data_IF_741091306817
#
_entry.id   IF_741091306817
#
_cell.length_a   1.000
_cell.length_b   1.000
_cell.length_c   1.000
_cell.angle_alpha   90.00
_cell.angle_beta   90.00
_cell.angle_gamma   90.00
#
_symmetry.space_group_name_H-M   'P 1'
#
loop_
_entity.id
_entity.type
_entity.pdbx_description
1 polymer ?
#
# COMPACT_ATOMS: atom_id res chain seq x y z
N UNK A 1 11.27 -19.10 29.40
CA UNK A 1 10.04 -18.62 28.63
C UNK A 1 10.68 -17.05 28.27
N UNK A 2 11.11 -17.01 26.81
CA UNK A 2 11.52 -15.68 26.20
C UNK A 2 10.77 -14.63 26.42
N UNK A 3 11.44 -13.27 26.42
CA UNK A 3 10.55 -12.28 27.12
C UNK A 3 10.52 -11.11 25.73
N UNK A 4 8.77 -11.17 25.33
CA UNK A 4 8.42 -10.48 24.46
C UNK A 4 8.90 -9.15 23.89
N UNK A 5 10.31 -8.71 23.06
CA UNK A 5 10.99 -7.41 22.93
C UNK A 5 9.62 -6.07 22.19
N UNK A 6 9.00 -5.40 22.73
CA UNK A 6 8.37 -4.53 22.12
C UNK A 6 9.79 -3.74 21.07
N UNK A 7 9.19 -3.48 19.98
CA UNK A 7 9.72 -2.25 19.12
C UNK A 7 8.98 -2.04 18.37
N UNK A 8 8.70 -0.38 17.61
CA UNK A 8 8.05 -0.18 16.70
C UNK A 8 8.00 -0.38 15.57
N UNK A 9 6.85 -0.35 15.14
CA UNK A 9 6.25 -1.29 14.09
C UNK A 9 7.31 -0.97 12.60
N UNK A 10 7.46 0.18 12.65
CA UNK A 10 8.43 0.77 11.08
C UNK A 10 9.73 0.08 11.34
N UNK A 11 10.19 -0.29 12.48
CA UNK A 11 11.28 -0.55 12.64
C UNK A 11 11.52 -2.33 12.98
N UNK A 12 10.41 -2.66 12.86
CA UNK A 12 10.31 -4.55 12.15
C UNK A 12 9.91 -4.62 11.46
N UNK A 13 9.21 -3.48 10.45
CA UNK A 13 9.49 -3.73 9.28
C UNK A 13 9.87 -3.46 8.27
N UNK A 14 11.16 -2.38 8.64
CA UNK A 14 12.57 -2.14 8.45
C UNK A 14 13.69 -3.52 8.21
N UNK A 15 12.70 -4.25 8.83
CA UNK A 15 14.23 -5.25 9.43
C UNK A 15 13.69 -6.52 8.47
N UNK A 16 11.88 -6.31 8.28
CA UNK A 16 11.60 -7.47 7.10
C UNK A 16 12.35 -7.30 6.11
N UNK A 17 12.30 -5.76 5.40
CA UNK A 17 12.87 -5.54 3.81
C UNK A 17 14.17 -6.36 4.33
N UNK A 18 15.44 -5.40 5.33
CA UNK A 18 16.62 -5.93 4.92
C UNK A 18 17.26 -7.05 4.98
N UNK A 19 15.70 -7.84 5.88
CA UNK A 19 16.36 -9.26 5.44
C UNK A 19 15.96 -10.22 4.52
N UNK A 20 15.00 -9.66 3.52
CA UNK A 20 15.19 -10.22 2.02
C UNK A 20 16.23 -10.11 1.36
N UNK A 21 17.44 -9.76 1.76
CA UNK A 21 18.66 -9.92 1.13
C UNK A 21 19.61 -11.33 1.64
N UNK A 22 18.91 -11.92 2.60
CA UNK A 22 19.51 -13.40 2.90
C UNK A 22 18.33 -14.39 2.50
N UNK A 23 19.18 -15.73 2.35
CA UNK A 23 18.30 -16.82 1.92
C UNK A 23 17.05 -17.25 3.04
N UNK A 24 15.95 -17.35 2.80
CA UNK A 24 14.71 -17.72 3.46
C UNK A 24 14.36 -15.96 4.62
N UNK A 25 14.61 -15.14 4.24
CA UNK A 25 14.68 -13.87 4.99
C UNK A 25 13.24 -13.64 5.15
N UNK A 26 12.39 -13.53 4.00
CA UNK A 26 10.94 -14.01 4.06
C UNK A 26 10.06 -14.97 4.84
N UNK A 27 10.79 -15.74 5.35
CA UNK A 27 10.42 -16.62 6.66
C UNK A 27 10.12 -16.15 7.70
N UNK A 28 9.16 -16.68 8.63
CA UNK A 28 8.81 -16.47 9.78
C UNK A 28 8.73 -14.81 10.25
N UNK A 29 8.06 -14.40 9.52
CA UNK A 29 7.59 -12.72 9.42
C UNK A 29 5.83 -13.33 9.15
N UNK A 30 5.19 -12.29 10.53
CA UNK A 30 4.18 -12.30 10.96
C UNK A 30 2.74 -11.23 10.90
N UNK A 31 1.61 -10.96 10.09
CA UNK A 31 0.73 -10.23 10.61
C UNK A 31 -0.07 -10.85 11.46
N UNK A 32 0.27 -10.42 13.17
CA UNK A 32 -1.20 -10.66 14.27
C UNK A 32 -2.14 -9.38 14.31
N UNK A 33 -3.54 -10.08 14.38
CA UNK A 33 -4.45 -8.98 14.07
C UNK A 33 -4.89 -9.58 15.75
N UNK A 34 -5.56 -7.91 16.58
CA UNK A 34 -6.21 -7.83 17.41
C UNK A 34 -7.63 -9.45 17.66
N UNK A 35 -7.03 -10.03 18.83
CA UNK A 35 -8.01 -10.54 19.09
C UNK A 35 -8.38 -11.63 18.13
N UNK A 36 -7.57 -11.92 16.74
CA UNK A 36 -7.88 -12.49 16.09
C UNK A 36 -6.24 -13.26 15.47
N UNK A 37 -6.57 -13.96 13.93
CA UNK A 37 -5.50 -15.03 13.42
C UNK A 37 -4.38 -14.36 13.71
N UNK A 38 -3.58 -15.13 13.05
CA UNK A 38 -1.51 -14.69 12.97
C UNK A 38 -1.43 -15.59 11.29
N UNK A 39 -1.56 -14.32 10.66
CA UNK A 39 -1.18 -14.77 9.18
C UNK A 39 0.25 -14.36 8.82
N UNK A 40 1.10 -15.58 8.04
CA UNK A 40 2.20 -15.41 7.65
C UNK A 40 2.44 -14.05 6.22
N UNK A 41 3.37 -13.45 6.45
CA UNK A 41 4.04 -12.13 5.40
C UNK A 41 5.11 -12.59 4.36
N UNK A 42 5.52 -13.80 4.61
CA UNK A 42 5.86 -14.31 3.73
C UNK A 42 6.06 -14.21 2.23
N UNK A 43 4.56 -14.06 1.91
CA UNK A 43 4.70 -14.05 0.29
C UNK A 43 4.17 -12.92 0.14
N UNK A 44 3.84 -11.76 1.06
CA UNK A 44 3.78 -10.47 0.63
C UNK A 44 4.88 -9.64 0.96
N UNK A 45 5.84 -10.09 1.27
CA UNK A 45 7.57 -9.46 1.54
C UNK A 45 8.08 -10.28 -0.15
N UNK A 46 7.92 -11.40 -0.66
CA UNK A 46 8.30 -11.67 -1.65
C UNK A 46 7.74 -11.07 -3.10
N UNK A 47 7.09 -10.59 -3.11
CA UNK A 47 5.78 -9.39 -3.90
C UNK A 47 6.20 -8.22 -3.84
N UNK A 48 6.58 -7.83 -2.85
CA UNK A 48 7.07 -6.09 -2.59
C UNK A 48 8.07 -6.04 -2.75
N UNK A 49 9.29 -7.21 -2.07
CA UNK A 49 10.91 -6.55 -2.51
C UNK A 49 10.98 -7.77 -4.05
N UNK A 50 10.10 -7.95 -4.93
CA UNK A 50 10.13 -8.52 -6.37
C UNK A 50 10.27 -7.61 -7.24
N UNK A 51 9.79 -8.03 -8.63
CA UNK A 51 9.48 -7.34 -9.38
C UNK A 51 8.45 -7.20 -10.14
N UNK A 52 7.57 -6.55 -10.67
CA UNK A 52 6.46 -6.37 -11.58
C UNK A 52 5.98 -7.60 -12.14
N UNK A 53 4.95 -8.10 -11.84
CA UNK A 53 4.35 -9.21 -12.61
C UNK A 53 3.81 -8.44 -13.78
N UNK A 54 2.40 -9.76 -14.58
CA UNK A 54 1.56 -8.77 -15.63
C UNK A 54 0.54 -8.29 -14.89
N UNK A 55 -0.37 -8.71 -13.47
CA UNK A 55 -1.00 -8.10 -13.09
C UNK A 55 -0.82 -6.34 -12.05
N UNK A 56 0.37 -6.54 -11.95
CA UNK A 56 0.53 -5.02 -11.66
C UNK A 56 1.19 -4.54 -12.91
N UNK A 57 1.70 -4.92 -14.13
CA UNK A 57 1.66 -3.77 -15.31
C UNK A 57 0.61 -3.74 -15.68
N UNK A 58 -0.72 -4.47 -15.59
CA UNK A 58 -1.77 -4.03 -15.80
C UNK A 58 -2.67 -2.94 -14.62
N UNK A 59 -2.11 -2.95 -13.97
CA UNK A 59 -2.44 -1.44 -12.82
C UNK A 59 -1.91 -0.52 -13.34
N UNK A 60 -0.44 -0.36 -13.98
CA UNK A 60 0.10 0.23 -13.93
C UNK A 60 -0.21 0.97 -15.61
N UNK A 61 -0.57 -0.11 -16.39
CA UNK A 61 -1.23 0.43 -17.66
C UNK A 61 -2.28 1.27 -17.69
N UNK A 62 -3.05 1.47 -16.61
CA UNK A 62 -4.26 1.78 -16.03
C UNK A 62 -4.33 3.32 -15.59
N UNK A 63 -2.84 3.42 -14.74
CA UNK A 63 -2.37 4.47 -14.04
C UNK A 63 -2.07 5.83 -15.16
N UNK A 64 -2.63 6.97 -15.80
CA UNK A 64 -2.22 7.53 -16.52
C UNK A 64 -1.31 8.94 -16.07
N UNK A 65 -0.42 9.98 -16.62
CA UNK A 65 0.63 10.76 -16.32
C UNK A 65 0.90 10.99 -15.34
N UNK A 66 1.08 11.41 -14.45
CA UNK A 66 1.64 11.54 -13.32
C UNK A 66 1.40 10.79 -12.15
N UNK A 67 2.49 10.35 -11.49
CA UNK A 67 1.61 9.07 -10.54
C UNK A 67 2.25 9.17 -9.03
N UNK A 68 1.27 9.10 -8.14
CA UNK A 68 2.12 9.02 -6.78
C UNK A 68 1.57 7.63 -6.10
N UNK A 69 2.70 6.77 -5.99
CA UNK A 69 2.65 5.65 -5.42
C UNK A 69 2.60 5.96 -3.55
N UNK A 70 1.58 5.48 -2.93
CA UNK A 70 0.95 5.75 -1.60
C UNK A 70 0.96 4.46 -0.68
N UNK A 71 2.46 4.70 -0.41
CA UNK A 71 2.95 3.02 0.69
C UNK A 71 3.80 2.16 -0.47
N UNK A 72 4.61 3.11 -1.13
CA UNK A 72 5.46 2.09 -2.42
C UNK A 72 6.19 1.07 -1.55
N UNK A 73 6.81 1.28 0.08
CA UNK A 73 7.56 0.19 -0.05
C UNK A 73 8.72 0.04 -0.51
N UNK A 74 9.55 -0.71 -1.18
CA UNK A 74 10.69 -1.18 -1.66
C UNK A 74 10.73 -0.97 -2.72
N UNK A 75 9.23 -0.10 -3.46
CA UNK A 75 9.42 0.75 -4.72
C UNK A 75 9.07 -0.45 -6.31
N UNK A 76 9.10 -1.11 -5.74
CA UNK A 76 8.20 -2.53 -6.77
C UNK A 76 7.28 -1.72 -8.37
N UNK A 77 6.42 -0.84 -7.75
CA UNK A 77 5.96 -0.34 -8.60
C UNK A 77 6.23 1.00 -9.64
N UNK A 78 7.01 1.55 -8.56
CA UNK A 78 7.56 3.17 -8.64
C UNK A 78 8.86 3.06 -9.31
N UNK A 79 9.33 2.31 -9.09
CA UNK A 79 10.81 1.36 -10.05
C UNK A 79 10.55 1.19 -11.35
N UNK A 80 9.24 1.02 -11.47
CA UNK A 80 9.01 0.52 -12.85
C UNK A 80 8.42 1.49 -14.03
N UNK A 81 7.42 2.37 -12.94
CA UNK A 81 7.09 3.27 -13.87
C UNK A 81 8.55 4.74 -14.22
N UNK A 82 9.33 4.72 -13.39
CA UNK A 82 11.05 4.99 -13.33
C UNK A 82 11.10 4.66 -14.82
N UNK A 83 11.48 3.43 -14.62
CA UNK A 83 12.20 2.63 -16.39
C UNK A 83 11.42 3.25 -17.53
N UNK A 84 9.71 3.06 -17.14
CA UNK A 84 9.00 3.31 -18.24
C UNK A 84 9.21 5.22 -18.83
N UNK A 85 10.17 5.65 -18.14
CA UNK A 85 10.58 7.07 -18.28
C UNK A 85 9.10 7.82 -17.53
N UNK A 86 7.97 7.47 -16.93
CA UNK A 86 7.03 8.06 -16.60
C UNK A 86 7.22 9.20 -14.88
N UNK A 87 6.58 9.95 -15.39
CA UNK A 87 6.75 10.66 -13.90
C UNK A 87 6.21 9.90 -12.93
N UNK A 88 6.91 9.68 -11.53
CA UNK A 88 5.96 8.83 -10.54
C UNK A 88 6.92 9.32 -9.36
N UNK A 89 6.23 9.27 -7.86
CA UNK A 89 6.90 9.34 -6.71
C UNK A 89 6.27 8.73 -5.91
N UNK A 90 7.32 7.68 -5.05
CA UNK A 90 6.49 6.88 -3.82
C UNK A 90 6.76 7.70 -2.57
N UNK A 91 5.60 6.85 -1.77
CA UNK A 91 5.58 7.45 -0.21
C UNK A 91 5.74 6.31 0.27
N UNK A 92 6.51 6.41 1.19
CA UNK A 92 6.73 5.70 2.49
C UNK A 92 7.58 6.26 3.73
N UNK A 93 6.28 5.29 5.12
CA UNK A 93 6.91 6.08 6.33
C UNK A 93 8.24 5.30 6.75
N UNK A 94 8.72 4.02 6.04
CA UNK A 94 10.13 3.41 6.35
C UNK A 94 10.96 4.02 5.85
N UNK A 95 12.60 4.56 6.20
CA UNK A 95 13.21 5.28 5.91
C UNK A 95 13.98 3.90 4.92
N UNK A 96 14.08 2.69 5.20
CA UNK A 96 14.76 1.54 4.56
C UNK A 96 13.71 0.98 3.31
N UNK A 97 12.49 1.17 3.33
CA UNK A 97 12.00 0.94 2.70
C UNK A 97 12.44 2.51 0.88
N UNK A 98 12.26 3.30 1.59
CA UNK A 98 12.75 4.72 0.66
C UNK A 98 13.65 4.28 0.07
N UNK A 99 14.63 4.12 0.83
CA UNK A 99 16.16 3.74 0.38
C UNK A 99 16.35 2.52 -0.26
N UNK A 100 15.85 2.11 -0.64
CA UNK A 100 15.61 0.42 -1.75
C UNK A 100 14.87 0.89 -2.27
N UNK A 101 13.83 1.73 -2.32
CA UNK A 101 13.03 2.47 -3.74
C UNK A 101 13.92 3.20 -4.23
N UNK A 102 15.12 4.08 -3.95
CA UNK A 102 15.79 4.99 -4.34
C UNK A 102 16.98 4.40 -5.49
N UNK A 103 17.64 3.33 -4.49
CA UNK A 103 18.57 2.50 -4.77
C UNK A 103 18.17 1.70 -5.87
N UNK A 104 16.88 1.44 -6.33
CA UNK A 104 16.26 0.74 -7.49
C UNK A 104 15.87 2.11 -8.79
N UNK A 105 16.60 3.30 -8.87
CA UNK A 105 16.17 4.37 -9.71
C UNK A 105 15.11 5.14 -9.56
N UNK A 106 14.03 4.68 -8.31
CA UNK A 106 12.94 5.39 -8.46
C UNK A 106 13.27 7.40 -7.29
N UNK A 107 12.14 7.88 -7.98
CA UNK A 107 11.94 8.88 -6.79
C UNK A 107 11.05 8.22 -5.55
N UNK A 108 11.53 8.08 -4.52
CA UNK A 108 10.50 8.38 -3.04
C UNK A 108 10.84 9.21 -1.83
N UNK A 109 9.78 9.74 -1.17
CA UNK A 109 9.70 10.63 -0.01
C UNK A 109 9.73 9.54 1.25
N UNK A 110 10.56 9.62 1.95
CA UNK A 110 9.96 8.81 3.39
C UNK A 110 8.98 10.10 4.03
N UNK A 111 7.94 9.62 4.02
CA UNK A 111 6.93 10.50 4.49
C UNK A 111 5.39 9.80 4.49
N UNK A 112 4.69 9.83 5.55
CA UNK A 112 3.61 9.94 5.16
C UNK A 112 2.47 10.48 4.55
N UNK A 113 1.29 9.83 4.11
CA UNK A 113 0.30 10.28 2.63
C UNK A 113 0.03 11.29 3.39
N UNK A 114 -0.51 11.39 4.83
CA UNK A 114 -1.09 12.47 5.53
C UNK A 114 -0.69 13.66 6.25
N UNK A 115 0.88 13.35 5.77
CA UNK A 115 1.67 14.85 5.51
C UNK A 115 1.42 15.30 4.03
N UNK A 116 1.56 16.83 4.09
CA UNK A 116 2.06 17.60 3.09
C UNK A 116 3.11 17.05 1.87
N UNK A 117 2.06 16.46 0.82
CA UNK A 117 2.82 16.02 -0.32
C UNK A 117 2.82 16.84 -1.37
N UNK A 118 4.44 16.45 -2.35
CA UNK A 118 4.70 17.64 -3.05
C UNK A 118 3.72 17.34 -4.38
N UNK A 119 3.19 19.06 -5.00
CA UNK A 119 1.75 18.11 -6.06
C UNK A 119 0.69 17.89 -5.85
N UNK A 120 -0.18 18.29 -4.20
CA UNK A 120 -1.23 18.09 -4.23
C UNK A 120 -2.44 18.92 -4.70
N UNK A 121 -2.97 18.58 -5.57
CA UNK A 121 -4.24 18.68 -6.63
C UNK A 121 -3.83 18.38 -7.55
N UNK A 122 -2.67 17.95 -7.87
CA UNK A 122 -2.13 17.99 -9.10
C UNK A 122 -1.62 16.27 -9.83
N UNK A 123 -2.03 15.07 -8.71
CA UNK A 123 -1.43 14.45 -9.13
C UNK A 123 -2.57 13.68 -10.17
N UNK A 124 -2.16 12.81 -11.47
CA UNK A 124 -2.95 11.98 -12.24
C UNK A 124 -3.47 10.99 -11.82
N UNK A 125 -2.69 10.19 -10.92
CA UNK A 125 -2.86 8.61 -10.28
C UNK A 125 -2.63 8.93 -8.77
N UNK A 126 -2.95 8.67 -7.96
CA UNK A 126 -2.60 7.82 -7.18
C UNK A 126 -3.01 6.23 -6.80
N UNK A 127 -1.92 5.31 -6.21
CA UNK A 127 -2.05 3.66 -6.51
C UNK A 127 -2.24 4.05 -4.88
N UNK A 128 -2.83 2.73 -4.54
CA UNK A 128 -3.17 2.27 -3.27
C UNK A 128 -2.90 0.95 -3.43
N UNK A 129 -2.19 0.20 -4.34
CA UNK A 129 -1.65 -1.09 -4.07
C UNK A 129 -1.33 -1.84 -2.90
N UNK A 130 -1.18 -3.46 -3.55
CA UNK A 130 -0.68 -4.46 -1.64
C UNK A 130 -1.59 -4.13 -0.81
N UNK A 131 -2.85 -3.55 -0.87
CA UNK A 131 -3.87 -3.72 0.60
C UNK A 131 -3.69 -2.20 0.98
N UNK A 132 -2.60 -1.34 0.88
CA UNK A 132 -2.58 0.19 1.32
C UNK A 132 -3.77 1.01 1.09
N UNK A 133 -5.12 0.19 0.92
CA UNK A 133 -6.13 1.09 1.39
C UNK A 133 -6.73 0.58 2.65
N UNK A 134 -5.65 0.05 3.35
CA UNK A 134 -5.73 0.20 4.66
C UNK A 134 -5.25 1.04 5.81
N UNK A 135 -4.58 1.80 5.36
CA UNK A 135 -3.46 2.84 5.80
C UNK A 135 -4.12 3.31 6.65
N UNK A 136 -3.89 3.61 8.12
CA UNK A 136 -4.41 4.62 9.46
C UNK A 136 -6.44 4.01 9.43
N UNK A 137 -6.17 2.40 8.90
CA UNK A 137 -7.41 1.76 9.42
C UNK A 137 -8.79 2.47 9.12
N UNK A 138 -8.38 3.67 8.64
CA UNK A 138 -9.88 4.11 7.77
C UNK A 138 -10.38 4.49 6.39
N UNK A 139 -10.68 3.82 5.57
CA UNK A 139 -10.35 3.90 4.02
C UNK A 139 -11.01 5.19 3.69
N UNK A 140 -11.99 5.74 4.14
CA UNK A 140 -12.98 7.08 4.13
C UNK A 140 -12.05 7.95 3.99
N UNK A 141 -11.10 8.35 4.98
CA UNK A 141 -10.42 9.57 5.57
C UNK A 141 -9.11 9.43 4.53
N UNK A 142 -8.94 8.33 4.38
CA UNK A 142 -7.53 7.51 3.23
C UNK A 142 -7.87 8.18 1.80
N UNK A 143 -9.27 7.95 1.45
CA UNK A 143 -9.57 8.33 0.17
C UNK A 143 -10.02 10.14 0.09
N UNK A 144 -10.41 10.25 0.89
CA UNK A 144 -10.61 11.61 0.99
C UNK A 144 -9.27 12.80 0.76
N UNK A 145 -8.05 11.94 1.92
CA UNK A 145 -6.88 12.32 1.56
C UNK A 145 -6.48 12.12 0.24
N UNK A 146 -6.46 11.21 -0.57
CA UNK A 146 -6.42 11.05 -2.18
C UNK A 146 -6.91 11.44 -2.83
N UNK A 147 -8.48 11.75 -2.68
CA UNK A 147 -9.13 12.89 -3.25
C UNK A 147 -8.48 14.27 -3.47
N UNK A 148 -7.92 14.91 -1.83
CA UNK A 148 -7.00 16.01 -2.46
C UNK A 148 -5.97 15.97 -3.24
N UNK A 149 -5.15 14.68 -3.09
CA UNK A 149 -4.30 15.21 -3.94
C UNK A 149 -4.07 15.01 -5.49
N UNK A 150 -5.10 14.34 -5.96
CA UNK A 150 -5.40 14.00 -7.14
C UNK A 150 -6.18 15.30 -7.85
N UNK A 151 -5.46 16.02 -9.03
CA UNK A 151 -6.05 16.69 -10.34
C UNK A 151 -7.70 16.41 -10.63
N UNK A 152 -8.14 17.63 -11.06
CA UNK A 152 -9.94 17.74 -11.29
C UNK A 152 -10.30 16.65 -11.71
N UNK A 153 -9.49 15.89 -12.97
CA UNK A 153 -9.71 14.86 -14.07
C UNK A 153 -9.03 13.68 -13.86
N UNK A 154 -7.85 13.79 -12.37
CA UNK A 154 -7.57 12.54 -11.79
C UNK A 154 -8.24 11.22 -11.39
N UNK A 155 -7.94 10.01 -10.67
CA UNK A 155 -8.30 9.17 -10.13
C UNK A 155 -7.37 8.05 -9.26
N UNK A 156 -7.73 7.54 -8.16
CA UNK A 156 -7.02 6.43 -7.43
C UNK A 156 -6.98 5.46 -7.79
N UNK A 157 -6.33 4.31 -8.05
CA UNK A 157 -6.50 2.75 -8.43
C UNK A 157 -6.01 2.44 -7.38
N UNK A 158 -7.06 1.47 -6.98
CA UNK A 158 -7.10 0.75 -5.76
C UNK A 158 -7.35 -0.95 -5.73
N UNK A 159 -5.79 -1.16 -4.72
CA UNK A 159 -6.25 -2.62 -4.63
C UNK A 159 -7.06 -3.20 -3.23
N UNK A 160 -8.27 -3.85 -3.76
CA UNK A 160 -8.99 -4.73 -2.75
C UNK A 160 -8.73 -6.16 -2.33
N UNK A 161 -9.29 -6.03 -1.25
CA UNK A 161 -9.44 -7.53 -0.72
C UNK A 161 -10.85 -7.92 -1.51
N UNK A 162 -10.49 -9.35 -1.46
CA UNK A 162 -11.47 -10.55 -2.71
C UNK A 162 -12.71 -10.01 -1.96
N UNK A 163 -13.91 -10.21 -3.13
CA UNK A 163 -15.41 -9.70 -2.90
C UNK A 163 -15.76 -10.43 -1.86
N UNK A 164 -16.58 -10.15 -0.47
CA UNK A 164 -17.30 -11.28 0.81
C UNK A 164 -16.48 -10.53 1.78
N UNK A 165 -15.20 -9.54 1.26
CA UNK A 165 -14.44 -9.18 2.42
C UNK A 165 -14.62 -8.30 3.37
N UNK A 166 -16.23 -7.66 2.74
CA UNK A 166 -16.60 -6.52 3.59
C UNK A 166 -15.65 -5.12 3.72
N UNK A 167 -16.23 -4.26 4.69
CA UNK A 167 -15.50 -3.50 5.01
C UNK A 167 -14.76 -3.77 6.67
N UNK A 168 -13.58 -3.58 7.05
CA UNK A 168 -13.19 -3.98 8.80
C UNK A 168 -12.09 -3.39 8.65
N UNK A 169 -12.09 -2.23 10.12
CA UNK A 169 -11.00 -2.09 10.80
C UNK A 169 -10.66 -3.05 11.65
N UNK A 170 -9.16 -3.33 11.65
CA UNK A 170 -8.38 -3.93 12.89
C UNK A 170 -7.31 -3.30 13.37
N UNK A 171 -6.93 -3.77 14.64
CA UNK A 171 -5.69 -3.37 14.72
C UNK A 171 -4.41 -4.76 14.72
N UNK A 172 -3.06 -4.17 14.06
CA UNK A 172 -2.24 -5.35 13.37
C UNK A 172 -0.93 -5.29 14.03
N UNK A 173 0.10 -5.93 14.16
CA UNK A 173 1.39 -5.55 14.68
C UNK A 173 2.37 -6.89 13.97
N UNK A 174 3.12 -6.11 13.40
CA UNK A 174 4.22 -7.48 12.70
C UNK A 174 4.78 -8.20 14.37
N UNK A 175 5.52 -9.50 13.80
CA UNK A 175 5.65 -10.70 14.34
C UNK A 175 7.09 -11.29 13.71
N UNK A 176 8.10 -11.36 14.29
CA UNK A 176 9.37 -11.96 14.43
C UNK A 176 10.10 -12.75 15.42
N UNK A 177 10.19 -14.11 14.88
CA UNK A 177 10.86 -14.86 16.39
C UNK A 177 10.32 -13.94 17.88
N UNK A 178 10.74 -13.70 19.00
CA UNK A 178 10.44 -13.06 19.82
C UNK A 178 10.33 -11.51 19.88
N UNK A 179 10.53 -10.71 18.44
CA UNK A 179 10.34 -9.46 18.34
C UNK A 179 8.39 -9.30 18.09
N UNK A 180 8.27 -8.33 18.87
CA UNK A 180 6.55 -7.70 18.52
C UNK A 180 6.70 -6.29 18.36
N UNK A 181 6.13 -6.00 17.23
CA UNK A 181 5.76 -4.89 16.87
C UNK A 181 5.08 -3.98 17.52
N UNK A 182 4.75 -2.66 17.90
CA UNK A 182 3.75 -2.21 17.96
C UNK A 182 2.42 -1.68 17.20
N UNK A 183 1.26 -2.05 17.97
CA UNK A 183 0.14 -2.06 17.30
C UNK A 183 -0.29 -0.79 16.53
N UNK A 184 -0.94 -1.10 15.24
CA UNK A 184 -1.05 0.04 14.68
C UNK A 184 -2.67 -0.73 13.29
N UNK A 185 -3.14 0.61 13.12
CA UNK A 185 -4.77 0.86 12.92
C UNK A 185 -4.50 0.31 11.13
N UNK A 186 -5.43 -0.62 11.03
CA UNK A 186 -5.10 -1.36 9.62
C UNK A 186 -6.66 -1.68 9.25
N UNK A 187 -7.26 -0.78 7.81
CA UNK A 187 -8.14 -1.66 7.28
C UNK A 187 -8.59 -2.52 6.39
N UNK A 188 -9.28 -3.31 6.28
CA UNK A 188 -9.65 -4.59 4.77
C UNK A 188 -10.88 -3.89 4.83
N UNK A 189 -10.78 -3.70 2.72
CA UNK A 189 -11.84 -3.77 2.24
C UNK A 189 -12.10 -4.50 0.86
N UNK A 190 -13.26 -5.43 0.66
CA UNK A 190 -13.70 -6.19 -0.20
C UNK A 190 -14.32 -5.70 -1.33
N UNK A 191 -14.04 -5.94 -2.68
CA UNK A 191 -14.33 -5.15 -3.73
C UNK A 191 -16.32 -4.81 -3.82
N UNK A 192 -16.54 -5.90 -2.96
CA UNK A 192 -18.10 -5.05 -3.11
C UNK A 192 -18.52 -4.13 -2.21
N UNK A 193 -17.61 -3.57 -1.28
CA UNK A 193 -17.36 -3.14 -0.05
C UNK A 193 -17.05 -1.68 -0.56
N UNK A 194 -15.98 -1.32 -1.62
CA UNK A 194 -15.35 0.05 -1.76
C UNK A 194 -16.23 1.50 -1.86
N UNK A 195 -17.63 1.20 -2.70
CA UNK A 195 -18.32 2.14 -2.88
C UNK A 195 -18.76 2.96 -1.99
N UNK A 196 -18.47 2.24 -0.64
CA UNK A 196 -19.17 3.53 1.06
C UNK A 196 -17.89 4.58 1.31
N UNK A 197 -16.88 3.86 1.38
CA UNK A 197 -15.89 4.83 1.56
C UNK A 197 -15.54 5.68 0.81
N UNK A 198 -15.72 5.29 -0.53
CA UNK A 198 -15.64 6.12 -1.93
C UNK A 198 -16.62 7.54 -1.61
N UNK A 199 -17.79 7.02 -1.61
CA UNK A 199 -18.75 8.12 -1.54
C UNK A 199 -18.55 8.86 -0.45
N UNK A 200 -18.55 8.41 0.74
CA UNK A 200 -18.09 9.22 1.91
C UNK A 200 -16.53 10.18 1.74
N UNK A 201 -15.84 10.14 0.92
CA UNK A 201 -14.81 10.46 0.59
C UNK A 201 -14.94 11.81 -0.93
N UNK A 202 -16.34 11.73 -1.58
CA UNK A 202 -16.38 12.48 -2.53
C UNK A 202 -15.96 11.87 -3.88
N UNK A 203 -15.80 10.58 -3.83
CA UNK A 203 -15.29 9.75 -5.13
C UNK A 203 -16.30 8.78 -5.22
N UNK A 204 -16.20 8.58 -6.58
CA UNK A 204 -17.21 7.52 -6.98
C UNK A 204 -16.58 6.48 -8.00
N UNK A 205 -16.82 5.19 -7.73
CA UNK A 205 -16.52 3.85 -8.42
C UNK A 205 -16.57 3.71 -9.71
N UNK A 206 -15.66 4.31 -10.85
CA UNK A 206 -15.69 4.06 -12.33
C UNK A 206 -15.48 2.82 -12.68
N UNK A 207 -14.39 2.37 -12.34
CA UNK A 207 -14.64 0.71 -13.04
C UNK A 207 -14.21 -0.17 -11.86
N UNK A 208 -14.46 -1.48 -11.96
CA UNK A 208 -14.25 -2.75 -10.78
C UNK A 208 -13.65 -3.61 -11.89
N UNK A 209 -12.55 -4.09 -11.57
CA UNK A 209 -11.80 -5.21 -12.41
C UNK A 209 -11.20 -6.52 -11.96
N UNK A 210 -10.97 -7.37 -11.99
CA UNK A 210 -10.11 -9.12 -11.12
C UNK A 210 -8.87 -9.12 -12.52
N UNK A 211 -7.96 -9.26 -12.03
CA UNK A 211 -6.52 -10.23 -12.58
C UNK A 211 -5.96 -10.75 -11.56
N UNK A 212 -6.25 -12.10 -12.16
CA UNK A 212 -5.26 -13.20 -11.49
C UNK A 212 -5.69 -13.85 -10.09
N UNK A 213 -6.66 -13.51 -9.98
CA UNK A 213 -7.78 -13.47 -8.68
C UNK A 213 -6.71 -12.17 -7.75
N UNK A 214 -6.67 -11.05 -8.00
CA UNK A 214 -6.48 -9.82 -7.11
C UNK A 214 -7.72 -9.02 -8.21
N UNK A 215 -8.06 -8.36 -6.87
CA UNK A 215 -9.60 -7.08 -7.42
C UNK A 215 -9.00 -5.77 -7.19
N UNK A 216 -9.61 -4.77 -8.05
CA UNK A 216 -9.02 -3.52 -7.82
C UNK A 216 -10.11 -2.70 -8.41
N UNK A 217 -10.27 -1.57 -8.15
CA UNK A 217 -10.84 -0.80 -8.31
C UNK A 217 -10.41 0.95 -9.36
N UNK A 218 -11.05 1.82 -9.64
CA UNK A 218 -10.66 3.41 -10.46
C UNK A 218 -11.90 3.93 -9.51
N UNK A 219 -11.24 4.64 -8.68
CA UNK A 219 -12.08 5.84 -8.27
C UNK A 219 -11.88 7.24 -8.78
N UNK A 220 -12.57 7.93 -8.65
CA UNK A 220 -12.95 9.06 -9.79
C UNK A 220 -13.41 10.60 -8.48
N UNK A 221 -13.49 11.91 -8.76
CA UNK A 221 -14.09 12.71 -8.36
C UNK A 221 -15.62 12.48 -8.84
N UNK A 222 -16.38 12.47 -7.16
CA UNK A 222 -18.17 12.67 -7.88
C UNK A 222 -18.20 14.32 -8.45
N UNK A 223 -19.07 14.08 -9.20
CA UNK A 223 -19.73 14.88 -10.11
C UNK A 223 -20.59 16.00 -9.63
#
# INVERSE_FOLDING_TARGET
>A
MTLAIDVPATDLYASALRGMSEPGGHRHWYARYEGGPRRSLGEALRRWCGTVDATDQDLLDRSPGAVLDAGCGPGRLVIELARQGRHAVGLDTSRVAVRLARGGGATALCRSIFDPVPGEGRWDTVLLADGNIGIGGDPAVLLTRCRDLIGATGRVLVELDSPGTGLRADRVRLEHGAQRGSWFDWAHVGADAVAGPAADAGLRVDETWERAGRSFAALVPAS
#
